data_IF_234141772006
#
_entry.id   IF_234141772006
#
_cell.length_a   1.000
_cell.length_b   1.000
_cell.length_c   1.000
_cell.angle_alpha   90.00
_cell.angle_beta   90.00
_cell.angle_gamma   90.00
#
_symmetry.space_group_name_H-M   'P 1'
#
loop_
_entity.id
_entity.type
_entity.pdbx_description
1 polymer ?
#
# COMPACT_ATOMS: atom_id res chain seq x y z
N UNK A 1 8.15 -2.78 -7.61
CA UNK A 1 9.05 -4.42 -7.33
C UNK A 1 9.02 -5.51 -8.05
N UNK A 2 10.11 -6.25 -7.95
CA UNK A 2 9.68 -7.48 -9.12
C UNK A 2 10.24 -8.80 -7.78
N UNK A 3 9.47 -9.79 -7.40
CA UNK A 3 9.70 -10.83 -6.70
C UNK A 3 9.58 -12.27 -6.97
N UNK A 4 10.33 -13.14 -6.74
CA UNK A 4 9.66 -15.00 -6.73
C UNK A 4 9.10 -15.41 -5.41
N UNK A 5 9.07 -14.42 -4.74
CA UNK A 5 7.97 -14.32 -3.69
C UNK A 5 7.22 -15.21 -3.16
N UNK A 6 6.37 -15.58 -2.50
CA UNK A 6 4.85 -15.99 -2.39
C UNK A 6 4.63 -14.66 -1.72
N UNK A 7 3.03 -14.23 -1.71
CA UNK A 7 2.96 -13.15 -0.82
C UNK A 7 2.57 -13.21 0.66
N UNK A 8 2.64 -14.53 1.16
CA UNK A 8 2.81 -14.57 2.68
C UNK A 8 4.41 -14.14 3.37
N UNK A 9 5.15 -14.95 2.30
CA UNK A 9 6.61 -14.56 2.17
C UNK A 9 7.32 -13.20 2.16
N UNK A 10 6.98 -12.48 1.28
CA UNK A 10 6.75 -11.13 0.98
C UNK A 10 6.07 -10.41 2.33
N UNK A 11 5.32 -10.81 2.73
CA UNK A 11 4.60 -9.83 3.92
C UNK A 11 5.93 -10.36 5.49
N UNK A 12 6.25 -11.50 5.61
CA UNK A 12 7.31 -11.98 6.46
C UNK A 12 8.40 -11.14 6.22
N UNK A 13 9.28 -10.70 5.23
CA UNK A 13 10.46 -9.97 4.79
C UNK A 13 9.86 -8.14 5.37
N UNK A 14 8.73 -8.00 4.49
CA UNK A 14 8.20 -6.82 5.09
C UNK A 14 8.41 -6.54 6.53
N UNK A 15 7.96 -7.07 7.19
CA UNK A 15 7.87 -7.40 8.72
C UNK A 15 9.08 -7.47 9.18
N UNK A 16 9.53 -8.33 8.59
CA UNK A 16 11.30 -8.26 9.14
C UNK A 16 12.30 -7.14 9.12
N UNK A 17 11.50 -6.44 7.89
CA UNK A 17 12.33 -5.17 7.85
C UNK A 17 12.31 -4.00 8.90
N UNK A 18 10.98 -4.06 8.86
CA UNK A 18 10.63 -2.86 10.12
C UNK A 18 10.88 -3.06 11.50
N UNK A 19 10.92 -4.34 11.51
CA UNK A 19 11.60 -4.76 13.04
C UNK A 19 13.04 -4.26 13.62
N UNK A 20 13.59 -4.56 12.25
CA UNK A 20 15.39 -4.18 12.07
C UNK A 20 15.19 -2.46 11.96
N UNK A 21 14.21 -1.92 11.43
CA UNK A 21 14.56 -0.76 11.59
C UNK A 21 13.82 0.21 13.03
N UNK A 22 13.18 -1.05 13.91
CA UNK A 22 12.56 0.03 15.27
C UNK A 22 11.84 -0.39 15.70
N UNK A 23 10.91 -1.29 14.43
CA UNK A 23 9.42 -1.09 14.56
C UNK A 23 9.59 -2.02 15.90
N UNK A 24 8.56 -1.45 17.46
CA UNK A 24 8.64 -2.34 18.58
C UNK A 24 7.28 -2.80 18.88
N UNK A 25 7.15 -3.89 19.59
CA UNK A 25 5.58 -4.42 19.81
C UNK A 25 5.04 -3.88 20.75
N UNK A 26 3.96 -2.26 20.32
CA UNK A 26 3.34 -1.93 20.82
C UNK A 26 2.16 -2.01 20.85
N UNK A 27 1.40 -1.27 21.29
CA UNK A 27 -0.22 -1.13 21.53
C UNK A 27 -0.87 -0.88 20.36
N UNK A 28 -2.25 -1.40 19.78
CA UNK A 28 -2.78 -0.91 18.85
C UNK A 28 -2.95 0.60 18.06
N UNK A 29 -2.72 0.97 17.38
CA UNK A 29 -3.07 2.52 16.66
C UNK A 29 -1.50 3.28 17.52
N UNK A 30 -0.15 2.96 17.20
CA UNK A 30 0.93 3.80 18.00
C UNK A 30 1.78 4.28 17.16
N UNK A 31 2.27 5.31 16.55
CA UNK A 31 3.51 5.95 16.14
C UNK A 31 4.62 4.86 16.19
N UNK A 32 5.00 5.15 14.16
CA UNK A 32 5.84 3.86 14.09
C UNK A 32 7.03 4.81 13.22
N UNK A 33 7.91 4.02 13.23
CA UNK A 33 9.08 4.73 12.53
C UNK A 33 8.83 4.70 11.09
N UNK A 34 8.19 3.37 10.63
CA UNK A 34 8.03 2.79 9.23
C UNK A 34 7.21 1.70 9.31
N UNK A 35 6.06 1.92 8.02
CA UNK A 35 5.15 0.82 7.96
C UNK A 35 5.11 0.37 6.64
N UNK A 36 5.21 -0.99 5.98
CA UNK A 36 5.34 -1.30 4.36
C UNK A 36 4.14 -2.25 4.26
N UNK A 37 3.22 -1.87 3.57
CA UNK A 37 1.90 -2.30 3.16
C UNK A 37 2.09 -2.73 1.76
N UNK A 38 1.66 -3.88 1.20
CA UNK A 38 1.40 -4.55 0.01
C UNK A 38 0.25 -4.13 -0.54
N UNK A 39 0.24 -3.24 -1.52
CA UNK A 39 -1.19 -2.94 -2.12
C UNK A 39 -1.55 -3.85 -3.18
N UNK A 40 -0.43 -4.33 -4.09
CA UNK A 40 -0.71 -4.94 -4.90
C UNK A 40 0.00 -5.73 -5.19
N UNK A 41 -0.49 -7.18 -5.75
CA UNK A 41 0.95 -8.42 -6.04
C UNK A 41 0.15 -8.84 -7.34
N UNK A 42 0.87 -8.48 -8.44
CA UNK A 42 0.20 -8.60 -9.95
C UNK A 42 -1.11 -8.52 -10.20
N UNK A 43 -1.54 -9.18 -10.61
CA UNK A 43 -3.15 -9.50 -10.80
C UNK A 43 -3.46 -10.21 -10.05
N UNK A 44 -3.31 -10.43 -8.98
CA UNK A 44 -3.32 -11.38 -8.24
C UNK A 44 -4.79 -10.75 -6.94
N UNK A 45 -5.67 -11.94 -6.61
CA UNK A 45 -6.54 -11.57 -5.63
C UNK A 45 -5.93 -12.73 -4.16
N UNK A 46 -6.16 -12.48 -3.48
CA UNK A 46 -5.21 -12.98 -2.45
C UNK A 46 -5.89 -12.66 -1.13
N UNK A 47 -6.60 -13.55 -0.15
CA UNK A 47 -7.12 -13.27 0.85
C UNK A 47 -6.62 -14.82 2.16
N UNK A 48 -5.53 -14.03 3.22
CA UNK A 48 -5.94 -15.18 4.16
C UNK A 48 -6.17 -14.33 5.60
N UNK A 49 -5.95 -15.37 6.47
CA UNK A 49 -5.99 -14.39 7.89
C UNK A 49 -4.83 -13.34 8.24
N UNK A 50 -4.00 -13.21 8.09
CA UNK A 50 -3.17 -11.90 8.05
C UNK A 50 -2.51 -11.10 6.94
N UNK A 51 -3.25 -11.64 5.84
CA UNK A 51 -2.81 -10.59 4.38
C UNK A 51 -3.98 -10.51 3.26
N UNK A 52 -4.50 -9.30 3.07
CA UNK A 52 -5.28 -9.03 1.84
C UNK A 52 -4.58 -8.28 0.83
N UNK A 53 -4.99 -9.21 -0.81
CA UNK A 53 -4.68 -8.38 -2.03
C UNK A 53 -5.65 -8.73 -2.94
N UNK A 54 -5.83 -7.50 -3.40
CA UNK A 54 -5.61 -5.87 -2.98
C UNK A 54 -5.66 -5.74 -1.89
N UNK A 55 -4.90 -4.52 -1.45
CA UNK A 55 -5.03 -4.10 0.26
C UNK A 55 -6.34 -3.26 0.16
N UNK A 56 -7.17 -3.51 1.51
CA UNK A 56 -8.80 -3.28 0.90
C UNK A 56 -9.12 -2.00 1.46
N UNK A 57 -7.81 -1.35 1.35
CA UNK A 57 -8.29 0.10 2.04
C UNK A 57 -7.54 1.06 0.96
N UNK A 58 -6.44 0.98 -0.12
CA UNK A 58 -5.89 1.28 -0.83
C UNK A 58 -6.84 2.36 -1.63
N UNK A 59 -7.96 2.46 -1.94
CA UNK A 59 -8.64 2.74 -2.81
C UNK A 59 -9.46 4.04 -1.65
N UNK A 60 -9.06 4.04 -0.89
CA UNK A 60 -9.78 5.06 0.14
C UNK A 60 -9.10 6.02 1.02
N UNK A 61 -7.91 6.12 0.38
CA UNK A 61 -6.99 6.99 1.29
C UNK A 61 -6.18 7.75 0.02
N UNK A 62 -6.13 9.40 0.19
CA UNK A 62 -4.92 9.92 -0.92
C UNK A 62 -3.80 10.08 -0.70
N UNK A 63 -2.95 9.87 0.36
CA UNK A 63 -2.15 9.35 0.64
C UNK A 63 -1.34 8.10 0.28
N UNK A 64 -1.93 7.22 -0.55
CA UNK A 64 -1.73 6.27 -1.15
C UNK A 64 -2.01 5.90 -2.83
N UNK A 65 -3.53 6.71 -3.29
CA UNK A 65 -3.71 7.49 -4.40
C UNK A 65 -2.62 8.13 -5.20
N UNK A 66 -2.56 9.11 -4.34
CA UNK A 66 -1.65 10.66 -4.77
C UNK A 66 -0.08 9.93 -5.58
N UNK A 67 0.36 9.32 -4.41
CA UNK A 67 2.13 8.75 -5.31
C UNK A 67 1.77 7.68 -6.06
N UNK A 68 0.75 6.78 -5.75
CA UNK A 68 0.40 5.58 -6.84
C UNK A 68 -0.12 6.21 -8.24
N UNK A 69 -0.37 6.75 -8.49
CA UNK A 69 -0.69 7.86 -9.77
C UNK A 69 0.45 8.42 -10.63
N UNK A 70 1.52 8.73 -10.12
CA UNK A 70 2.45 9.39 -10.35
C UNK A 70 3.44 7.71 -11.04
N UNK A 71 3.04 6.73 -10.51
CA UNK A 71 4.04 5.66 -11.00
C UNK A 71 3.31 4.38 -11.71
N UNK A 72 1.56 4.53 -11.47
CA UNK A 72 0.70 3.42 -11.78
C UNK A 72 -0.88 4.05 -12.15
N UNK A 73 -0.90 5.46 -12.59
CA UNK A 73 -1.64 5.43 -12.79
C UNK A 73 -3.17 4.62 -13.57
N UNK A 74 -2.29 4.17 -14.34
CA UNK A 74 -3.39 3.16 -15.27
C UNK A 74 -3.65 1.76 -15.20
N UNK A 75 -3.05 1.30 -13.52
CA UNK A 75 -2.97 -0.01 -13.07
C UNK A 75 -4.43 -0.35 -12.36
N UNK A 76 -5.26 -1.42 -13.09
CA UNK A 76 -6.48 -1.93 -13.18
C UNK A 76 -6.51 -2.59 -12.16
N UNK A 77 -7.17 -2.11 -10.56
CA UNK A 77 -8.03 -3.07 -9.42
C UNK A 77 -8.29 -4.02 -9.60
N UNK A 78 -7.98 -4.93 -9.30
CA UNK A 78 -8.48 -6.01 -9.87
C UNK A 78 -9.41 -7.45 -9.35
N UNK A 79 -10.34 -6.24 -8.21
CA UNK A 79 -11.65 -6.42 -7.47
C UNK A 79 -12.77 -4.98 -7.96
N UNK A 80 -12.22 -3.94 -8.09
CA UNK A 80 -13.13 -3.10 -8.77
C UNK A 80 -13.15 -2.72 -10.05
N UNK A 81 -11.96 -3.34 -11.02
CA UNK A 81 -12.09 -2.86 -12.11
C UNK A 81 -12.12 -1.74 -12.58
N UNK A 82 -11.53 -0.68 -11.97
CA UNK A 82 -11.36 0.70 -12.08
C UNK A 82 -9.62 0.82 -12.12
N UNK A 83 -9.41 1.79 -12.82
CA UNK A 83 -7.55 2.84 -12.64
C UNK A 83 -7.28 2.67 -11.62
N UNK A 84 -6.26 3.16 -11.18
CA UNK A 84 -6.03 3.94 -10.20
C UNK A 84 -6.01 5.64 -10.26
N UNK A 85 -6.11 5.95 -11.71
CA UNK A 85 -6.51 7.35 -12.03
C UNK A 85 -7.87 7.70 -11.73
N UNK A 86 -9.14 6.56 -12.36
CA UNK A 86 -10.54 6.21 -11.70
C UNK A 86 -10.75 6.36 -10.50
N UNK A 87 -10.14 5.43 -9.67
CA UNK A 87 -9.75 5.65 -8.14
C UNK A 87 -9.53 6.73 -7.25
N UNK A 88 -8.73 7.79 -7.78
CA UNK A 88 -8.58 9.04 -7.67
C UNK A 88 -9.23 10.05 -7.31
N UNK A 89 -9.81 10.01 -8.82
CA UNK A 89 -10.93 10.60 -9.08
C UNK A 89 -12.25 10.72 -8.02
N UNK A 90 -12.64 9.75 -7.99
CA UNK A 90 -13.75 9.18 -6.99
C UNK A 90 -13.44 8.72 -5.16
N UNK A 91 -12.02 9.55 -5.33
CA UNK A 91 -11.47 8.86 -3.43
C UNK A 91 -12.60 9.97 -2.91
N UNK A 92 -13.24 10.07 -1.35
CA UNK A 92 -13.89 10.82 -1.11
C UNK A 92 -12.52 11.21 0.66
N UNK A 93 -11.58 11.03 0.84
CA UNK A 93 -10.68 11.04 1.17
C UNK A 93 -10.34 12.98 1.20
N UNK A 94 -10.55 13.80 2.21
CA UNK A 94 -10.50 14.94 2.05
C UNK A 94 -9.22 15.47 2.90
N UNK A 95 -8.54 14.57 3.60
CA UNK A 95 -7.72 15.27 3.74
C UNK A 95 -6.01 15.46 2.83
N UNK A 96 -5.48 16.61 3.20
CA UNK A 96 -4.68 17.07 1.94
C UNK A 96 -3.50 15.85 2.48
N UNK A 97 -2.92 16.01 1.07
CA UNK A 97 -1.94 15.25 0.73
C UNK A 97 -0.66 16.22 0.06
N UNK A 98 0.39 16.71 0.45
CA UNK A 98 1.54 17.64 0.63
C UNK A 98 2.86 16.52 -0.36
N UNK A 99 2.87 16.14 -1.61
CA UNK A 99 4.26 15.93 -2.28
C UNK A 99 5.17 16.20 -1.77
N UNK A 100 6.42 16.18 -1.21
CA UNK A 100 7.80 16.61 -0.42
C UNK A 100 8.39 16.97 -1.70
N UNK A 101 8.60 18.12 -2.56
CA UNK A 101 9.83 18.00 -3.72
C UNK A 101 11.29 17.28 -2.51
N UNK A 102 11.83 16.53 -3.78
CA UNK A 102 13.36 16.83 -2.85
C UNK A 102 14.18 17.88 -3.17
N UNK A 103 13.89 18.56 -2.44
CA UNK A 103 15.35 19.77 -2.15
C UNK A 103 16.42 18.31 -1.66
N UNK A 104 17.44 18.41 -3.23
CA UNK A 104 18.47 17.46 -3.04
C UNK A 104 19.65 18.43 -2.67
#
# INVERSE_FOLDING_TARGET
VQTELLPEELLFHTKKIEKEIGRKENKKWHERIIDIDILFFGDKIFSSKKLKIPHPHCHERMFVLVPLMEIAGDLIHPTLGMTIEELYINCRDTLEVILLENDV
#
